data_IF_393353255045
#
_entry.id   IF_393353255045
#
_cell.length_a   1.000
_cell.length_b   1.000
_cell.length_c   1.000
_cell.angle_alpha   90.00
_cell.angle_beta   90.00
_cell.angle_gamma   90.00
#
_symmetry.space_group_name_H-M   'P 1'
#
loop_
_entity.id
_entity.type
_entity.pdbx_description
1 polymer ?
#
# COMPACT_ATOMS: atom_id res chain seq x y z
N UNK A 1 15.62 4.61 -25.60
CA UNK A 1 14.12 4.30 -25.04
C UNK A 1 13.29 5.09 -26.05
N UNK A 2 12.24 4.29 -26.72
CA UNK A 2 11.43 4.27 -27.66
C UNK A 2 10.20 5.16 -27.12
N UNK A 3 9.83 6.61 -28.36
CA UNK A 3 8.90 7.28 -27.72
C UNK A 3 7.53 6.74 -26.74
N UNK A 4 6.98 5.84 -27.44
CA UNK A 4 5.93 4.99 -27.02
C UNK A 4 5.74 4.79 -25.22
N UNK A 5 7.48 4.01 -25.11
CA UNK A 5 7.73 3.41 -23.41
C UNK A 5 7.61 4.59 -22.74
N UNK A 6 8.35 5.85 -23.57
CA UNK A 6 8.37 7.53 -22.48
C UNK A 6 7.25 7.86 -22.40
N UNK A 7 6.34 8.16 -22.96
CA UNK A 7 5.05 8.39 -23.08
C UNK A 7 4.17 7.78 -22.41
N UNK A 8 4.40 6.17 -21.96
CA UNK A 8 3.43 5.41 -21.18
C UNK A 8 4.18 5.40 -19.92
N UNK A 9 5.16 5.63 -19.47
CA UNK A 9 6.18 5.98 -18.02
C UNK A 9 5.51 7.09 -17.61
N UNK A 10 5.94 8.51 -18.55
CA UNK A 10 5.44 9.60 -17.95
C UNK A 10 3.74 9.68 -17.33
N UNK A 11 2.82 8.68 -18.32
CA UNK A 11 1.46 8.64 -18.56
C UNK A 11 1.10 7.79 -16.26
N UNK A 12 2.06 6.79 -16.90
CA UNK A 12 1.91 6.00 -15.35
C UNK A 12 2.29 6.99 -13.99
N UNK A 13 2.82 7.91 -14.21
CA UNK A 13 3.65 8.53 -13.16
C UNK A 13 2.49 9.83 -12.73
N UNK A 14 1.88 9.96 -13.78
CA UNK A 14 1.19 11.50 -13.68
C UNK A 14 -0.43 10.80 -13.00
N UNK A 15 -0.62 9.69 -13.67
CA UNK A 15 -1.58 8.73 -13.00
C UNK A 15 -1.72 8.49 -11.43
N UNK A 16 -0.50 8.37 -11.11
CA UNK A 16 -0.11 7.66 -9.99
C UNK A 16 -0.02 8.92 -8.69
N UNK A 17 0.46 9.99 -9.44
CA UNK A 17 0.07 11.42 -8.60
C UNK A 17 -1.44 11.69 -8.55
N UNK A 18 -2.34 11.38 -9.80
CA UNK A 18 -3.85 11.72 -9.53
C UNK A 18 -4.40 11.08 -8.31
N UNK A 19 -3.69 9.80 -9.13
CA UNK A 19 -4.75 8.49 -8.15
C UNK A 19 -4.49 8.65 -6.22
N UNK A 20 -2.69 9.47 -6.06
CA UNK A 20 -2.23 9.51 -5.18
C UNK A 20 -3.29 10.96 -4.00
N UNK A 21 -3.49 11.88 -4.89
CA UNK A 21 -4.37 13.02 -4.52
C UNK A 21 -5.52 12.08 -3.64
N UNK A 22 -6.50 11.34 -5.09
CA UNK A 22 -7.40 10.71 -4.40
C UNK A 22 -7.15 9.30 -3.11
N UNK A 23 -5.64 9.19 -3.38
CA UNK A 23 -5.83 8.22 -1.70
C UNK A 23 -5.74 9.25 -0.25
N UNK A 24 -5.24 10.71 -0.61
CA UNK A 24 -5.40 11.17 0.56
C UNK A 24 -6.88 11.08 0.60
N UNK A 25 -7.86 11.42 0.19
CA UNK A 25 -8.88 11.41 0.31
C UNK A 25 -9.69 9.87 1.27
N UNK A 26 -9.03 8.91 0.34
CA UNK A 26 -9.30 8.08 1.39
C UNK A 26 -8.99 7.13 2.68
N UNK A 27 -7.61 8.00 2.94
CA UNK A 27 -7.15 8.03 4.14
C UNK A 27 -7.53 8.84 4.89
N UNK A 28 -8.19 10.04 5.01
CA UNK A 28 -8.78 11.06 5.91
C UNK A 28 -10.44 10.42 6.09
N UNK A 29 -11.01 10.20 5.22
CA UNK A 29 -12.12 9.97 5.18
C UNK A 29 -12.21 8.21 5.37
N UNK A 30 -12.19 7.37 4.69
CA UNK A 30 -12.46 6.15 5.37
C UNK A 30 -12.54 5.30 6.53
N UNK A 31 -11.48 5.78 7.61
CA UNK A 31 -11.29 5.60 9.30
C UNK A 31 -12.35 6.03 9.66
N UNK A 32 -13.08 7.00 9.62
CA UNK A 32 -14.31 8.07 9.43
C UNK A 32 -15.62 7.72 8.95
N UNK A 33 -15.46 6.44 8.47
CA UNK A 33 -17.08 5.99 7.76
C UNK A 33 -17.49 7.24 6.90
N UNK A 34 -16.83 8.12 6.17
CA UNK A 34 -17.52 9.40 5.44
C UNK A 34 -16.93 8.98 3.92
N UNK A 35 -18.09 9.16 3.37
CA UNK A 35 -18.40 8.92 2.16
C UNK A 35 -16.92 9.67 1.01
N UNK A 36 -16.63 8.65 0.22
CA UNK A 36 -15.34 8.67 -0.53
C UNK A 36 -15.88 9.79 -1.62
N UNK A 37 -16.68 9.75 -2.07
CA UNK A 37 -17.60 10.49 -3.44
C UNK A 37 -17.95 12.34 -3.15
N UNK A 38 -18.74 12.05 -1.56
CA UNK A 38 -19.57 13.54 -1.78
C UNK A 38 -19.55 13.68 -0.04
N UNK A 39 -19.33 15.16 0.67
CA UNK A 39 -18.95 16.12 -0.23
C UNK A 39 -17.74 16.34 -0.98
N UNK A 40 -17.66 17.11 -1.41
CA UNK A 40 -16.31 17.58 -2.80
C UNK A 40 -15.32 18.03 -1.18
N UNK A 41 -13.66 17.71 -1.74
CA UNK A 41 -12.96 18.09 -0.98
C UNK A 41 -13.25 19.91 -0.67
N UNK A 42 -12.91 20.03 1.12
CA UNK A 42 -13.11 21.42 1.12
C UNK A 42 -11.72 21.80 2.18
N UNK A 43 -10.99 22.87 2.65
CA UNK A 43 -9.96 23.35 3.41
C UNK A 43 -11.03 22.99 4.99
N UNK A 44 -10.20 22.13 5.82
CA UNK A 44 -11.03 21.80 7.32
C UNK A 44 -11.17 22.94 8.03
N UNK A 45 -10.68 24.07 7.97
CA UNK A 45 -10.08 25.32 8.62
C UNK A 45 -11.05 26.21 8.02
N UNK A 46 -11.49 26.93 6.89
CA UNK A 46 -12.77 27.89 6.21
C UNK A 46 -13.66 27.21 5.87
N UNK A 47 -13.98 25.67 5.79
CA UNK A 47 -14.68 25.40 4.56
C UNK A 47 -14.64 26.24 3.00
N UNK A 48 -13.18 26.41 2.97
CA UNK A 48 -13.29 27.04 1.23
C UNK A 48 -13.16 25.50 0.16
N UNK A 49 -13.94 25.86 -0.63
CA UNK A 49 -14.17 24.40 -1.16
C UNK A 49 -13.02 24.70 -2.76
N UNK A 50 -12.35 23.28 -2.23
CA UNK A 50 -11.20 23.13 -3.19
C UNK A 50 -11.42 22.79 -4.86
N UNK A 51 -10.83 23.81 -5.73
CA UNK A 51 -11.26 24.05 -7.12
C UNK A 51 -10.44 22.97 -7.65
N UNK A 52 -10.95 22.26 -8.66
CA UNK A 52 -10.09 21.09 -9.28
C UNK A 52 -8.53 21.40 -9.82
N UNK A 53 -8.13 23.19 -10.39
CA UNK A 53 -7.14 23.63 -10.33
C UNK A 53 -6.29 23.85 -9.50
N UNK A 54 -6.95 23.98 -8.38
CA UNK A 54 -6.57 23.68 -6.74
C UNK A 54 -5.62 22.40 -6.22
N UNK A 55 -6.35 21.38 -7.08
CA UNK A 55 -6.13 20.03 -6.85
C UNK A 55 -5.34 18.86 -7.51
N UNK A 56 -4.73 19.88 -8.27
CA UNK A 56 -3.51 19.45 -9.59
C UNK A 56 -2.39 18.94 -8.64
N UNK A 57 -2.14 17.34 -8.02
CA UNK A 57 -1.21 16.89 -7.64
C UNK A 57 -0.20 17.20 -7.15
N UNK A 58 0.37 17.24 -5.98
CA UNK A 58 1.90 18.63 -6.01
C UNK A 58 2.23 20.07 -6.75
N UNK A 59 1.91 20.35 -7.45
CA UNK A 59 1.56 21.51 -8.70
C UNK A 59 0.84 22.55 -8.12
N UNK A 60 -0.35 22.20 -7.57
CA UNK A 60 -1.33 23.09 -6.88
C UNK A 60 -0.66 23.47 -5.70
N UNK A 61 0.07 22.13 -4.91
CA UNK A 61 1.03 22.57 -3.18
C UNK A 61 2.24 23.38 -3.99
N UNK A 62 2.85 23.38 -4.88
CA UNK A 62 3.96 24.46 -4.87
C UNK A 62 3.74 25.43 -5.61
N UNK A 63 2.21 26.08 -6.78
CA UNK A 63 1.87 27.57 -6.44
C UNK A 63 1.16 28.15 -5.58
N UNK A 64 0.73 27.66 -4.87
CA UNK A 64 -0.05 28.05 -3.76
C UNK A 64 1.52 28.01 -2.32
N UNK A 65 2.34 28.05 -2.58
CA UNK A 65 3.52 28.14 -1.16
C UNK A 65 2.90 27.43 -0.49
N UNK A 66 2.79 25.98 -0.38
CA UNK A 66 1.95 25.03 0.80
C UNK A 66 0.71 25.64 1.44
N UNK A 67 0.16 26.61 0.97
CA UNK A 67 -0.77 27.53 1.91
C UNK A 67 -2.20 26.88 0.94
N UNK A 68 -3.59 26.95 1.99
CA UNK A 68 -4.70 27.27 1.67
C UNK A 68 -4.95 28.62 0.58
N UNK A 69 -5.34 28.49 -0.42
CA UNK A 69 -5.67 29.49 -1.40
C UNK A 69 -7.09 30.62 -0.79
N UNK A 70 -8.23 29.75 0.37
CA UNK A 70 -9.30 30.82 1.04
C UNK A 70 -8.29 31.64 2.57
N UNK A 71 -7.80 30.72 3.00
CA UNK A 71 -7.35 31.51 4.65
C UNK A 71 -5.74 31.40 4.56
N UNK A 72 -4.92 30.85 3.58
CA UNK A 72 -3.75 31.10 3.44
C UNK A 72 -2.61 30.45 4.48
N UNK A 73 -3.84 29.48 5.91
CA UNK A 73 -3.01 28.62 6.55
C UNK A 73 -1.79 27.07 5.74
N UNK A 74 -1.41 26.71 6.33
CA UNK A 74 -0.24 26.00 5.74
C UNK A 74 -0.78 24.48 5.48
N UNK A 75 -0.56 23.73 4.23
CA UNK A 75 -0.92 22.53 4.05
C UNK A 75 -0.51 21.44 4.61
N UNK A 76 -0.34 20.41 4.69
CA UNK A 76 0.50 19.46 5.01
C UNK A 76 1.23 18.87 4.57
N UNK A 77 2.84 19.07 4.16
CA UNK A 77 3.45 18.17 3.41
C UNK A 77 3.05 16.48 3.16
N UNK A 78 2.48 16.01 3.98
CA UNK A 78 1.67 15.00 3.85
C UNK A 78 1.28 14.38 2.55
N UNK A 79 0.39 15.56 2.02
CA UNK A 79 -0.16 15.57 0.89
C UNK A 79 0.48 15.09 -0.33
N UNK A 80 0.87 15.88 -0.66
CA UNK A 80 2.06 16.08 -1.47
C UNK A 80 2.99 14.65 -1.68
N UNK A 81 3.68 14.65 -0.28
CA UNK A 81 4.19 13.25 -0.46
C UNK A 81 3.99 11.85 -0.86
N UNK A 82 2.38 11.93 -0.21
CA UNK A 82 2.02 10.37 -0.92
C UNK A 82 1.48 10.60 -1.97
N UNK A 83 1.34 11.82 -3.01
CA UNK A 83 1.22 11.64 -4.17
C UNK A 83 2.12 11.64 -4.76
N UNK A 84 3.68 12.07 -4.43
CA UNK A 84 5.14 11.79 -5.20
C UNK A 84 5.23 10.07 -5.10
N UNK A 85 4.45 9.75 -3.52
CA UNK A 85 5.06 8.56 -3.77
C UNK A 85 4.53 7.32 -4.86
N UNK A 86 3.33 8.06 -5.11
CA UNK A 86 2.29 7.03 -5.40
C UNK A 86 2.45 7.32 -6.92
N UNK A 87 3.02 8.00 -7.42
CA UNK A 87 3.52 8.52 -8.63
C UNK A 87 4.84 8.12 -9.07
N UNK A 88 5.44 7.65 -8.43
CA UNK A 88 7.00 6.85 -8.68
C UNK A 88 6.89 5.86 -8.15
N UNK A 89 5.47 5.03 -7.59
CA UNK A 89 5.61 3.55 -7.16
C UNK A 89 4.20 3.05 -8.49
N UNK A 90 4.02 3.73 -9.39
CA UNK A 90 3.25 3.55 -10.37
C UNK A 90 3.99 3.79 -11.59
N UNK A 91 5.55 4.64 -11.60
CA UNK A 91 6.30 4.63 -12.54
C UNK A 91 7.03 2.86 -12.53
N UNK A 92 7.26 2.42 -11.07
CA UNK A 92 7.84 1.07 -10.82
C UNK A 92 6.74 0.12 -11.48
N UNK A 93 5.56 0.11 -11.08
CA UNK A 93 4.53 -0.75 -12.27
C UNK A 93 5.39 -0.48 -13.66
N UNK A 94 4.86 0.94 -14.49
CA UNK A 94 5.03 0.97 -15.78
C UNK A 94 6.51 0.07 -16.57
N UNK A 95 7.96 0.59 -15.18
CA UNK A 95 8.96 -0.77 -15.52
C UNK A 95 8.97 -1.82 -15.66
N UNK A 96 7.66 -2.29 -14.65
CA UNK A 96 8.06 -3.53 -14.54
C UNK A 96 7.25 -4.38 -15.29
N UNK A 97 6.06 -3.41 -16.00
CA UNK A 97 5.03 -4.48 -16.69
C UNK A 97 4.37 -3.62 -17.88
N UNK A 98 4.57 -4.00 -19.45
CA UNK A 98 4.49 -3.49 -20.39
C UNK A 98 3.00 -3.11 -20.16
N UNK A 99 2.37 -1.54 -21.18
CA UNK A 99 0.89 -1.33 -21.00
C UNK A 99 0.08 -2.23 -20.98
N UNK A 100 -0.94 -2.60 -20.40
CA UNK A 100 -2.29 -3.53 -20.41
C UNK A 100 -2.71 -4.31 -19.04
N UNK A 101 -3.49 -4.99 -19.17
CA UNK A 101 -4.21 -5.70 -17.71
C UNK A 101 -3.70 -5.76 -16.27
N UNK A 102 -2.33 -6.53 -16.84
CA UNK A 102 -1.60 -6.39 -15.66
C UNK A 102 -0.55 -5.27 -15.00
N UNK A 103 -0.34 -4.33 -15.64
CA UNK A 103 -0.34 -3.13 -15.30
C UNK A 103 -1.46 -2.19 -14.14
N UNK A 104 -2.59 -2.55 -14.78
CA UNK A 104 -3.59 -2.50 -14.16
C UNK A 104 -3.64 -2.67 -12.49
N UNK A 105 -3.71 -4.08 -12.74
CA UNK A 105 -3.63 -5.02 -11.49
C UNK A 105 -2.31 -5.06 -10.61
N UNK A 106 -1.05 -4.25 -10.68
CA UNK A 106 -0.06 -3.81 -10.68
C UNK A 106 -0.31 -2.33 -9.71
N UNK A 107 -0.95 -1.77 -10.43
CA UNK A 107 -1.25 -0.01 -10.14
C UNK A 107 -1.78 0.15 -8.95
N UNK A 108 -3.69 -1.05 -8.64
CA UNK A 108 -4.38 -1.23 -8.30
C UNK A 108 -3.40 -1.89 -6.87
N UNK A 109 -2.69 -2.76 -7.11
CA UNK A 109 -1.95 -3.32 -5.34
C UNK A 109 -0.67 -1.79 -5.12
N UNK A 110 -0.22 -1.64 -5.60
CA UNK A 110 0.43 0.21 -5.14
C UNK A 110 -0.75 0.58 -4.33
N UNK A 111 -1.77 1.16 -5.18
CA UNK A 111 -2.30 1.86 -4.54
C UNK A 111 -2.77 1.84 -3.23
N UNK A 112 -3.44 0.34 -3.15
CA UNK A 112 -3.84 -0.46 -1.49
C UNK A 112 -2.44 -0.30 -0.68
N UNK A 113 -1.41 -0.75 -1.26
CA UNK A 113 -0.30 -0.21 -0.12
C UNK A 113 -0.19 0.83 -0.14
N UNK A 114 -0.06 1.96 -0.56
CA UNK A 114 0.16 3.15 0.59
C UNK A 114 -1.59 3.44 1.09
N UNK A 115 -2.48 3.85 0.71
CA UNK A 115 -3.87 3.64 1.61
C UNK A 115 -3.45 2.87 2.68
N UNK A 116 -3.28 2.00 2.76
CA UNK A 116 -3.55 1.44 3.88
C UNK A 116 -2.20 1.54 4.92
N UNK A 117 -1.33 1.99 4.24
CA UNK A 117 -0.29 2.16 5.13
C UNK A 117 -0.20 3.72 5.77
N UNK A 118 -0.70 4.08 5.05
CA UNK A 118 -0.83 5.62 5.84
C UNK A 118 -2.42 5.71 6.50
N UNK A 119 -2.88 4.93 6.38
CA UNK A 119 -4.01 4.60 7.42
C UNK A 119 -3.71 3.91 8.50
N UNK A 120 -2.99 2.87 8.19
CA UNK A 120 -2.41 2.15 9.48
C UNK A 120 -1.37 3.02 10.82
N UNK A 121 -0.35 3.68 9.94
CA UNK A 121 0.03 4.70 10.32
C UNK A 121 -0.54 5.97 11.66
N UNK A 122 -1.63 6.12 10.51
CA UNK A 122 -2.44 7.08 11.42
C UNK A 122 -3.51 6.73 12.51
N UNK A 123 -4.30 5.54 12.34
CA UNK A 123 -5.07 4.71 13.40
C UNK A 123 -4.49 3.63 13.82
N UNK A 124 -3.94 2.89 13.32
CA UNK A 124 -3.27 1.60 13.72
C UNK A 124 -4.56 0.25 13.21
N UNK A 125 -5.17 0.91 12.51
CA UNK A 125 -6.16 0.10 11.51
C UNK A 125 -5.92 -0.39 10.08
N UNK A 126 -6.34 -1.74 9.57
CA UNK A 126 -6.71 -1.97 8.58
C UNK A 126 -7.90 -1.82 8.03
N UNK A 127 -8.48 -0.98 7.27
CA UNK A 127 -10.03 -1.07 6.79
C UNK A 127 -10.49 -2.49 5.73
N UNK A 128 -11.64 -3.14 6.24
CA UNK A 128 -11.52 -4.58 5.36
C UNK A 128 -12.00 -4.00 4.20
N UNK A 129 -12.58 -3.28 3.22
CA UNK A 129 -12.71 -2.27 1.97
C UNK A 129 -11.18 -3.00 1.20
N UNK A 130 -10.02 -2.33 1.99
CA UNK A 130 -8.74 -2.05 1.24
C UNK A 130 -8.19 -3.61 1.36
N UNK A 131 -8.46 -4.16 2.67
CA UNK A 131 -7.82 -5.60 2.66
C UNK A 131 -8.15 -6.70 2.11
N UNK A 132 -9.66 -6.58 1.60
CA UNK A 132 -10.82 -8.02 0.92
C UNK A 132 -10.72 -7.44 -0.30
N UNK A 133 -11.03 -5.80 -0.66
CA UNK A 133 -10.53 -5.43 -1.78
C UNK A 133 -9.73 -6.30 -2.62
N UNK A 134 -8.15 -5.89 -1.79
CA UNK A 134 -7.03 -6.61 -2.27
C UNK A 134 -7.05 -8.28 -2.60
N UNK A 135 -7.63 -9.03 -1.94
CA UNK A 135 -7.88 -10.35 -1.87
C UNK A 135 -8.68 -10.68 -3.03
N UNK A 136 -9.47 -10.13 -3.29
CA UNK A 136 -10.64 -10.21 -4.17
C UNK A 136 -10.31 -10.02 -5.58
N UNK A 137 -9.38 -8.62 -5.60
CA UNK A 137 -9.05 -8.62 -6.93
C UNK A 137 -7.77 -9.39 -7.52
N UNK A 138 -7.39 -9.29 -6.32
CA UNK A 138 -5.57 -10.73 -6.15
C UNK A 138 -5.92 -11.98 -7.16
N UNK A 139 -7.36 -12.59 -6.30
CA UNK A 139 -7.44 -13.47 -7.16
C UNK A 139 -8.25 -13.39 -8.41
N UNK A 140 -8.97 -13.01 -8.91
CA UNK A 140 -10.28 -12.34 -9.88
C UNK A 140 -9.06 -11.86 -10.93
N UNK A 141 -7.97 -11.52 -10.88
CA UNK A 141 -6.88 -10.92 -12.11
C UNK A 141 -5.91 -12.11 -11.70
N UNK A 142 -5.69 -13.04 -10.60
CA UNK A 142 -4.56 -13.90 -11.02
C UNK A 142 -4.17 -14.20 -12.27
N UNK A 143 -4.88 -15.06 -13.17
CA UNK A 143 -4.69 -14.96 -14.49
C UNK A 143 -3.57 -14.07 -15.51
N UNK A 144 -3.93 -13.33 -14.76
CA UNK A 144 -3.22 -12.03 -15.84
C UNK A 144 -2.05 -11.64 -15.30
N UNK A 145 -1.38 -12.01 -13.71
CA UNK A 145 -0.10 -12.04 -13.00
C UNK A 145 0.86 -12.79 -13.77
N UNK A 146 1.48 -12.54 -14.60
CA UNK A 146 2.95 -13.14 -14.83
C UNK A 146 3.80 -13.35 -14.14
N UNK A 147 4.05 -12.82 -12.64
CA UNK A 147 4.82 -12.83 -11.85
C UNK A 147 4.30 -14.31 -11.01
N UNK A 148 3.27 -15.19 -10.90
CA UNK A 148 2.76 -16.33 -10.57
C UNK A 148 2.79 -17.85 -10.81
N UNK A 149 3.09 -17.82 -12.43
CA UNK A 149 3.35 -18.84 -12.65
C UNK A 149 3.10 -19.21 -14.54
N UNK A 150 3.65 -20.16 -15.18
CA UNK A 150 3.65 -19.57 -16.51
C UNK A 150 2.17 -19.57 -17.56
N UNK A 151 1.17 -20.74 -16.71
CA UNK A 151 -0.09 -20.93 -17.34
C UNK A 151 -1.09 -20.10 -16.60
N UNK A 152 -2.16 -19.84 -16.92
CA UNK A 152 -3.70 -18.94 -16.31
C UNK A 152 -3.90 -19.79 -15.17
N UNK A 153 -3.65 -21.03 -15.03
CA UNK A 153 -4.47 -22.33 -14.03
C UNK A 153 -3.43 -22.24 -12.89
N UNK A 154 -2.11 -22.38 -13.39
CA UNK A 154 -0.91 -22.38 -12.22
C UNK A 154 -1.02 -21.09 -11.67
N UNK A 155 -0.93 -19.65 -12.21
CA UNK A 155 -1.34 -18.32 -11.41
C UNK A 155 -2.65 -18.33 -10.75
N UNK A 156 -3.57 -18.95 -10.68
CA UNK A 156 -5.18 -18.86 -10.08
C UNK A 156 -4.92 -19.97 -9.09
N UNK A 157 -4.13 -20.74 -9.13
CA UNK A 157 -3.90 -21.85 -7.95
C UNK A 157 -2.93 -21.07 -6.73
N UNK A 158 -1.84 -20.65 -7.79
CA UNK A 158 -0.58 -20.06 -7.14
C UNK A 158 -1.13 -18.34 -6.09
N UNK A 159 -2.18 -18.14 -6.71
CA UNK A 159 -2.89 -16.69 -5.84
C UNK A 159 -3.23 -17.67 -4.96
N UNK A 160 -4.32 -18.33 -5.18
CA UNK A 160 -5.15 -19.34 -3.54
C UNK A 160 -4.29 -19.70 -2.73
N UNK A 161 -2.75 -20.21 -3.47
CA UNK A 161 -2.32 -21.03 -2.28
C UNK A 161 -1.72 -20.18 -1.19
N UNK A 162 -1.61 -18.90 -2.49
CA UNK A 162 -0.67 -17.73 -1.46
C UNK A 162 -1.13 -16.71 -0.36
N UNK A 163 -2.72 -17.12 -1.07
CA UNK A 163 -4.12 -16.20 0.08
C UNK A 163 -3.79 -16.89 1.38
N UNK A 164 -4.39 -18.49 1.12
CA UNK A 164 -4.23 -19.15 1.88
C UNK A 164 -3.28 -19.22 2.98
N UNK A 165 -1.52 -19.33 2.51
CA UNK A 165 -0.49 -19.03 3.38
C UNK A 165 -0.49 -18.34 4.01
N UNK A 166 -0.64 -16.42 3.43
CA UNK A 166 -0.99 -15.38 4.04
C UNK A 166 -1.75 -15.54 5.22
N UNK A 167 -3.03 -15.88 4.78
CA UNK A 167 -4.31 -15.97 5.92
C UNK A 167 -3.69 -16.99 7.47
N UNK A 168 -3.33 -18.21 6.80
CA UNK A 168 -3.41 -19.15 8.04
C UNK A 168 -2.13 -18.96 9.06
N UNK A 169 -1.12 -18.55 8.21
CA UNK A 169 0.47 -18.23 9.01
C UNK A 169 0.22 -17.22 9.87
N UNK A 170 -0.48 -16.05 9.36
CA UNK A 170 -1.16 -14.92 10.29
C UNK A 170 -1.80 -15.13 11.43
N UNK A 171 -2.35 -15.72 10.76
CA UNK A 171 -3.89 -16.28 11.86
C UNK A 171 -2.91 -17.05 13.06
N UNK A 172 -2.21 -18.19 12.90
CA UNK A 172 -1.55 -19.01 13.28
C UNK A 172 -0.79 -18.24 14.62
N UNK A 173 0.09 -17.14 13.92
CA UNK A 173 0.79 -16.12 15.40
C UNK A 173 -0.22 -15.45 15.87
N UNK A 174 -1.32 -14.57 15.26
CA UNK A 174 -2.26 -13.96 16.08
C UNK A 174 -3.16 -15.29 17.28
N UNK A 175 -2.97 -16.01 16.85
CA UNK A 175 -4.04 -16.93 18.09
C UNK A 175 -2.60 -17.50 19.06
N UNK A 176 -1.38 -18.13 18.53
CA UNK A 176 -0.52 -18.23 19.59
C UNK A 176 -0.04 -17.20 20.26
N UNK A 177 -0.07 -15.76 19.39
CA UNK A 177 0.25 -14.40 20.46
C UNK A 177 -0.35 -14.60 21.68
N UNK A 178 -1.64 -14.34 21.14
CA UNK A 178 -2.57 -14.29 22.76
C UNK A 178 -2.87 -15.47 23.54
N UNK A 179 -2.62 -16.65 23.12
CA UNK A 179 -2.42 -17.85 23.96
C UNK A 179 -1.03 -17.21 25.00
N UNK A 180 0.13 -17.04 24.35
CA UNK A 180 1.10 -17.33 25.46
C UNK A 180 1.59 -15.22 25.98
N UNK A 181 1.14 -14.32 25.05
CA UNK A 181 1.31 -13.08 25.38
C UNK A 181 0.11 -12.57 26.50
N UNK A 182 -1.19 -13.37 25.94
CA UNK A 182 -2.48 -12.63 26.42
C UNK A 182 -2.67 -11.41 26.59
N UNK A 183 -1.96 -10.99 24.85
CA UNK A 183 -2.58 -9.81 24.40
C UNK A 183 -3.10 -10.56 22.86
N UNK A 184 -3.47 -9.45 21.89
CA UNK A 184 -3.59 -9.49 20.41
C UNK A 184 -2.27 -9.10 19.80
N UNK A 185 -1.19 -10.64 19.58
CA UNK A 185 -0.38 -9.85 18.80
C UNK A 185 -0.09 -9.50 17.56
N UNK A 186 -1.11 -10.03 16.62
CA UNK A 186 -1.61 -9.43 15.17
C UNK A 186 -2.79 -8.63 15.41
N UNK A 187 -3.28 -7.59 14.72
CA UNK A 187 -4.60 -7.73 14.64
C UNK A 187 -5.13 -8.03 13.10
N UNK A 188 -6.60 -8.28 13.18
CA UNK A 188 -7.53 -8.68 12.38
C UNK A 188 -7.31 -8.61 10.98
N UNK A 189 -6.61 -6.96 10.96
CA UNK A 189 -7.09 -6.37 10.01
C UNK A 189 -5.62 -6.72 8.75
N UNK A 190 -4.55 -6.84 10.03
CA UNK A 190 -3.58 -7.21 9.13
C UNK A 190 -3.57 -8.92 8.64
N UNK A 191 -4.01 -9.82 9.14
CA UNK A 191 -4.67 -11.10 8.25
C UNK A 191 -4.72 -10.97 7.71
N UNK A 192 -6.05 -10.40 7.46
CA UNK A 192 -6.81 -10.04 5.72
C UNK A 192 -5.85 -9.55 4.75
N UNK A 193 -4.87 -8.86 5.52
CA UNK A 193 -3.92 -7.62 4.67
C UNK A 193 -3.41 -8.64 3.97
N UNK A 194 -2.52 -9.87 4.30
CA UNK A 194 -1.74 -10.73 4.20
C UNK A 194 -2.35 -11.80 3.52
N UNK A 195 -3.63 -11.83 3.36
CA UNK A 195 -3.83 -12.83 2.41
C UNK A 195 -4.45 -12.29 1.09
N UNK A 196 -4.49 -11.01 1.27
CA UNK A 196 -4.60 -10.25 0.00
C UNK A 196 -2.99 -9.66 -0.78
N UNK A 197 -2.47 -9.71 0.26
CA UNK A 197 -0.60 -10.34 -0.03
C UNK A 197 -0.56 -11.21 -0.53
N UNK A 198 -0.56 -12.08 -0.33
CA UNK A 198 -0.63 -13.60 -0.52
C UNK A 198 -1.47 -14.09 -1.31
N UNK A 199 -2.08 -13.05 -2.43
CA UNK A 199 -3.07 -13.70 -3.36
C UNK A 199 -2.53 -12.78 -4.19
N UNK A 200 -1.68 -11.87 -4.47
CA UNK A 200 -0.84 -11.09 -5.69
C UNK A 200 0.31 -11.58 -5.52
N UNK A 201 1.14 -12.01 -4.65
CA UNK A 201 2.00 -12.11 -4.89
C UNK A 201 2.72 -14.05 -4.62
N UNK A 202 1.96 -14.47 -4.23
CA UNK A 202 1.93 -16.19 -4.18
C UNK A 202 2.64 -16.06 -2.59
N UNK A 203 2.58 -17.68 -2.26
CA UNK A 203 3.28 -18.41 -0.72
C UNK A 203 4.54 -17.60 -0.90
N UNK A 204 5.38 -17.87 -1.49
CA UNK A 204 7.15 -17.27 -1.15
C UNK A 204 6.94 -15.89 -1.04
N UNK A 205 6.21 -15.04 -1.80
CA UNK A 205 5.97 -13.43 -1.69
C UNK A 205 5.46 -12.89 -0.39
N UNK A 206 4.42 -13.53 0.19
CA UNK A 206 3.63 -13.22 1.14
C UNK A 206 4.83 -13.70 2.48
N UNK A 207 5.56 -15.04 2.46
CA UNK A 207 6.74 -15.25 3.68
C UNK A 207 7.90 -13.96 3.24
N UNK A 208 8.29 -13.58 2.13
CA UNK A 208 9.19 -12.88 1.69
C UNK A 208 8.86 -11.51 2.51
N UNK A 209 7.34 -10.94 2.32
CA UNK A 209 6.80 -9.80 2.38
C UNK A 209 7.14 -9.91 4.40
N UNK A 210 6.49 -10.75 4.70
CA UNK A 210 6.72 -10.92 6.33
C UNK A 210 7.90 -10.96 6.99
N UNK A 211 9.44 -12.01 6.09
CA UNK A 211 10.14 -11.07 6.85
C UNK A 211 10.80 -10.54 6.85
N UNK A 212 10.59 -9.20 5.52
CA UNK A 212 10.93 -8.17 5.69
C UNK A 212 10.73 -7.09 6.37
N UNK A 213 8.72 -7.17 6.59
CA UNK A 213 7.91 -6.34 7.73
C UNK A 213 8.79 -6.33 9.19
N UNK A 214 9.56 -7.95 9.11
CA UNK A 214 9.68 -8.38 10.96
C UNK A 214 10.78 -7.35 10.99
N UNK A 215 11.81 -7.58 9.74
CA UNK A 215 12.94 -6.96 9.81
C UNK A 215 13.01 -5.45 10.14
N UNK A 216 12.59 -4.82 9.10
CA UNK A 216 12.16 -3.29 9.67
C UNK A 216 11.23 -3.21 10.39
N UNK A 217 10.34 -3.74 10.94
CA UNK A 217 9.76 -3.07 12.06
C UNK A 217 10.28 -3.60 13.25
N UNK A 218 11.08 -4.03 13.28
CA UNK A 218 11.94 -4.42 14.50
C UNK A 218 13.30 -3.37 14.74
N UNK A 219 13.90 -3.23 13.93
CA UNK A 219 14.86 -2.09 13.30
C UNK A 219 14.20 -0.53 13.81
N UNK A 220 13.21 -0.64 13.45
CA UNK A 220 12.47 0.72 13.39
C UNK A 220 11.84 1.09 15.34
N UNK A 221 11.18 -0.14 15.45
CA UNK A 221 11.27 -0.06 16.95
C UNK A 221 12.48 -0.15 17.82
N UNK A 222 13.56 -1.15 18.05
CA UNK A 222 14.99 -0.68 18.57
C UNK A 222 15.46 0.83 18.45
N UNK A 223 15.52 1.61 17.03
CA UNK A 223 15.53 2.81 16.84
C UNK A 223 15.12 3.35 17.55
N UNK A 224 13.70 3.51 17.57
CA UNK A 224 12.77 4.96 18.69
C UNK A 224 12.70 4.39 19.86
N UNK A 225 13.53 3.04 20.55
CA UNK A 225 13.79 2.58 21.82
C UNK A 225 14.63 3.30 22.08
N UNK A 226 15.77 3.38 21.31
CA UNK A 226 17.38 3.80 22.12
C UNK A 226 16.78 5.34 21.78
N UNK A 227 16.20 6.07 20.93
CA UNK A 227 15.58 7.34 21.02
C UNK A 227 14.90 7.69 21.96
N UNK A 228 14.38 7.05 23.30
CA UNK A 228 13.46 7.03 24.27
C UNK A 228 12.28 7.65 23.92
N UNK A 229 11.86 7.10 22.61
CA UNK A 229 10.56 7.72 22.21
C UNK A 229 9.44 6.45 21.75
N UNK A 230 9.40 5.54 22.77
CA UNK A 230 8.78 4.05 22.26
C UNK A 230 9.19 3.30 23.70
N UNK A 231 8.34 2.63 24.74
CA UNK A 231 8.20 1.85 25.88
C UNK A 231 7.72 0.63 24.88
N UNK A 232 7.89 -0.49 25.98
CA UNK A 232 7.95 -1.57 25.86
C UNK A 232 6.46 -1.76 25.71
N UNK A 233 5.64 -2.77 24.38
CA UNK A 233 4.32 -2.27 24.32
C UNK A 233 3.70 -1.68 23.70
N UNK A 234 4.28 -0.64 23.22
CA UNK A 234 3.33 0.44 22.58
C UNK A 234 3.58 -0.14 21.04
N UNK A 235 2.11 -0.25 20.53
CA UNK A 235 1.80 -0.47 18.90
C UNK A 235 2.16 0.11 18.38
N UNK A 236 3.17 -0.55 17.31
CA UNK A 236 3.37 0.12 16.03
C UNK A 236 2.67 -0.37 15.04
N UNK A 237 2.57 0.81 13.85
CA UNK A 237 1.51 0.10 12.76
C UNK A 237 2.47 -1.14 11.54
N UNK A 238 1.91 -2.19 11.45
CA UNK A 238 2.63 -3.21 10.84
C UNK A 238 2.39 -3.32 9.72
N UNK A 239 1.37 -2.55 8.93
CA UNK A 239 0.95 -2.62 8.12
C UNK A 239 2.12 -1.71 7.02
N UNK A 240 2.60 -0.92 7.04
CA UNK A 240 3.82 -0.42 6.52
C UNK A 240 4.67 -1.10 5.85
N UNK A 241 5.33 -1.77 7.20
CA UNK A 241 6.16 -2.95 6.52
C UNK A 241 5.93 -3.95 6.10
N UNK A 242 4.75 -4.17 6.30
CA UNK A 242 3.84 -5.68 4.90
C UNK A 242 4.22 -4.75 3.81
N UNK A 243 3.59 -3.49 3.53
CA UNK A 243 3.33 -3.21 2.17
C UNK A 243 4.35 -3.44 1.80
N UNK A 244 5.54 -2.75 2.49
CA UNK A 244 7.31 -1.88 1.70
C UNK A 244 7.61 -3.35 1.68
N UNK A 245 7.21 -4.63 2.59
CA UNK A 245 8.04 -6.08 2.01
C UNK A 245 7.13 -6.72 0.60
N UNK A 246 6.25 -6.37 0.87
CA UNK A 246 5.45 -6.61 -0.27
C UNK A 246 6.02 -6.16 -1.82
N UNK A 247 6.14 -4.77 -1.84
CA UNK A 247 6.35 -3.67 -2.76
C UNK A 247 8.08 -4.57 -3.22
N UNK A 248 8.69 -4.50 -2.40
CA UNK A 248 10.28 -5.14 -2.71
C UNK A 248 10.48 -6.40 -2.92
N UNK A 249 9.26 -7.17 -2.47
CA UNK A 249 9.35 -8.59 -3.22
C UNK A 249 9.19 -8.74 -4.40
N UNK A 250 7.73 -7.96 -4.94
CA UNK A 250 7.61 -7.79 -6.31
C UNK A 250 8.18 -7.13 -7.46
N UNK A 251 8.96 -6.24 -6.89
CA UNK A 251 9.96 -5.08 -7.93
C UNK A 251 11.15 -5.80 -8.17
N UNK A 252 12.00 -6.58 -7.02
CA UNK A 252 13.48 -7.29 -7.02
C UNK A 252 13.20 -8.64 -7.18
N UNK A 253 12.69 -9.28 -7.96
CA UNK A 253 12.88 -11.23 -7.86
C UNK A 253 14.21 -11.58 -8.10
N UNK A 254 14.86 -10.81 -8.49
CA UNK A 254 16.38 -11.13 -8.48
C UNK A 254 17.15 -10.94 -7.05
N UNK A 255 16.42 -10.10 -6.14
CA UNK A 255 16.71 -10.48 -4.82
C UNK A 255 16.11 -11.89 -3.97
N UNK A 256 15.70 -12.17 -4.55
CA UNK A 256 14.49 -13.75 -4.03
C UNK A 256 15.04 -15.12 -4.55
N UNK A 257 16.17 -14.79 -6.46
CA UNK A 257 16.12 -15.78 -6.50
C UNK A 257 17.51 -16.78 -5.79
N UNK A 258 18.36 -16.05 -4.68
CA UNK A 258 19.12 -16.95 -4.24
C UNK A 258 18.82 -17.62 -2.31
N UNK A 259 17.38 -16.89 -2.54
CA UNK A 259 16.94 -17.39 -1.07
C UNK A 259 15.80 -18.46 -1.68
N UNK A 260 15.25 -18.56 -3.01
CA UNK A 260 14.18 -19.70 -2.99
C UNK A 260 14.80 -20.63 -4.15
N UNK A 261 16.26 -20.29 -4.65
CA UNK A 261 16.66 -21.54 -5.32
C UNK A 261 17.30 -22.75 -4.55
N UNK A 262 16.98 -22.81 -3.53
CA UNK A 262 17.51 -23.63 -2.78
C UNK A 262 17.25 -24.80 -2.39
#
# INVERSE_FOLDING_TARGET
MDPMTAAYRVYCLVMGAVLGSFANVCVHRVPRGRSIVHPPSSCPRCGHRIRARENIPVVSFLFLRGRCAGCRRPISWRYPAIEILLAFLFLGVAIRTPPGPEAIHGAFFVFVLVVVSAIDFDWCIIPDVFSLGLLGVAVVLAPLNSGLGATAPERAFAAFAGAGVGFLSSWAVSRAGRRFFRREALGRGDVKFLAGLGAFLGWRGVLSAWFLASLFGTAVFLFLKFRRKSHWGDYLPFGPFLAAGGWVHWTWPGLWSWWWAR
#
